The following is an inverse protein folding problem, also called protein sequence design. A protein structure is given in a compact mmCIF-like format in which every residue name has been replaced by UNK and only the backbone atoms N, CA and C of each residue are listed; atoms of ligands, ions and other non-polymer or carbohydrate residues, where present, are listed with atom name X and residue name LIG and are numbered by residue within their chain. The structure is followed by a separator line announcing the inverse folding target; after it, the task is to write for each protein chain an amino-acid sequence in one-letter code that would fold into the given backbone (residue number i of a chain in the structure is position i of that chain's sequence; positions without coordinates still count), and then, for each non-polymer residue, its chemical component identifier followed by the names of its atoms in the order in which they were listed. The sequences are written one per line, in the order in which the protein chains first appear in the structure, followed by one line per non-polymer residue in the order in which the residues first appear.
data_IF_631289251183
#
_entry.id   IF_631289251183
#
_cell.length_a   1.000
_cell.length_b   1.000
_cell.length_c   1.000
_cell.angle_alpha   90.00
_cell.angle_beta   90.00
_cell.angle_gamma   90.00
#
_symmetry.space_group_name_H-M   'P 1'
#
loop_
_entity.id
_entity.type
_entity.pdbx_description
1 polymer ?
#
# COMPACT_ATOMS: atom_id res chain seq x y z
N UNK A 1 34.72 7.68 -1.77
CA UNK A 1 34.23 7.89 -0.43
C UNK A 1 34.62 7.83 0.52
N UNK A 2 34.29 7.95 1.98
CA UNK A 2 34.62 7.39 3.52
C UNK A 2 33.65 7.05 3.78
N UNK A 3 34.39 5.71 4.48
CA UNK A 3 34.06 4.97 5.63
C UNK A 3 33.43 5.08 6.83
N UNK A 4 32.86 5.49 7.80
CA UNK A 4 33.33 5.49 9.14
C UNK A 4 32.77 4.16 9.67
N UNK A 5 33.52 3.25 10.88
CA UNK A 5 33.29 2.19 11.61
C UNK A 5 32.34 2.50 12.72
N UNK A 6 31.09 2.07 12.66
CA UNK A 6 30.11 2.30 14.17
C UNK A 6 30.45 2.21 15.30
N UNK A 7 31.58 1.01 15.38
CA UNK A 7 32.00 0.52 16.87
C UNK A 7 33.34 1.40 17.34
N UNK A 8 33.59 1.58 16.48
CA UNK A 8 35.44 2.50 17.13
C UNK A 8 35.73 3.92 16.37
N UNK A 9 34.80 4.57 15.37
CA UNK A 9 34.85 5.67 14.77
C UNK A 9 36.11 5.96 14.22
N UNK A 10 36.80 4.74 13.59
CA UNK A 10 37.57 5.14 12.52
C UNK A 10 37.20 4.82 11.39
N UNK A 11 38.18 6.22 10.68
CA UNK A 11 37.39 6.72 9.05
C UNK A 11 38.43 6.12 7.76
N UNK A 12 37.69 5.41 7.14
CA UNK A 12 38.45 4.37 6.10
C UNK A 12 38.30 5.59 4.44
N UNK A 13 39.38 6.00 3.69
CA UNK A 13 39.17 6.23 2.27
C UNK A 13 39.13 5.38 1.50
N UNK A 14 38.38 5.29 0.61
CA UNK A 14 37.51 4.38 -0.79
C UNK A 14 37.64 4.47 -1.47
N UNK A 15 38.11 4.04 -2.73
CA UNK A 15 37.80 3.98 -3.95
C UNK A 15 36.30 4.56 -4.36
N UNK A 16 36.05 5.11 -5.48
CA UNK A 16 34.73 5.48 -5.40
C UNK A 16 34.25 4.20 -6.68
N UNK A 17 33.00 3.46 -6.25
CA UNK A 17 32.29 2.47 -6.61
C UNK A 17 32.91 0.89 -5.90
N UNK A 18 33.75 1.67 -4.66
CA UNK A 18 33.94 -0.01 -3.69
C UNK A 18 32.75 -0.33 -3.50
N UNK A 19 31.77 0.59 -2.99
CA UNK A 19 30.44 -0.17 -2.49
C UNK A 19 29.27 -0.23 -3.98
N UNK A 20 28.94 -0.69 -4.19
CA UNK A 20 27.93 -0.92 -5.39
C UNK A 20 26.63 -0.52 -4.93
N UNK A 21 25.79 -0.60 -5.38
CA UNK A 21 24.71 0.15 -5.14
C UNK A 21 23.65 -0.55 -4.47
N UNK A 22 23.91 -1.90 -4.87
CA UNK A 22 23.10 -3.04 -3.85
C UNK A 22 23.72 -3.07 -2.16
N UNK A 23 24.50 -2.69 -2.14
CA UNK A 23 25.49 -2.57 -0.89
C UNK A 23 26.70 -3.64 -0.78
N UNK A 24 27.06 -3.49 0.21
CA UNK A 24 28.49 -4.79 0.54
C UNK A 24 28.49 -4.60 2.17
N UNK A 25 28.62 -6.20 2.51
CA UNK A 25 29.51 -6.06 3.81
C UNK A 25 31.12 -5.95 4.04
N UNK A 26 30.72 -4.87 4.85
CA UNK A 26 32.44 -4.44 5.22
C UNK A 26 33.10 -4.99 6.61
N UNK A 27 34.03 -5.13 6.63
CA UNK A 27 34.64 -5.46 7.96
C UNK A 27 35.77 -4.03 8.27
N UNK A 28 36.09 -3.79 9.81
CA UNK A 28 36.92 -3.30 10.50
C UNK A 28 38.54 -3.34 10.14
N UNK A 29 38.91 -3.08 9.77
CA UNK A 29 40.07 -3.47 10.03
C UNK A 29 40.93 -2.97 11.28
N UNK A 30 40.72 -1.71 12.24
CA UNK A 30 40.99 -2.24 13.54
C UNK A 30 40.71 -2.61 14.68
N UNK A 31 38.72 -2.70 14.62
CA UNK A 31 38.36 -3.32 15.79
C UNK A 31 37.82 -4.88 15.17
N UNK A 32 38.15 -4.88 14.05
CA UNK A 32 37.32 -6.13 13.03
C UNK A 32 35.44 -6.66 13.40
N UNK A 33 34.60 -5.33 13.79
CA UNK A 33 33.65 -5.23 13.62
C UNK A 33 33.10 -5.18 11.67
N UNK A 34 32.31 -5.95 11.77
CA UNK A 34 31.65 -6.08 10.20
C UNK A 34 30.30 -5.61 10.46
N UNK A 35 29.92 -4.84 9.56
CA UNK A 35 28.63 -3.75 9.13
C UNK A 35 28.09 -4.30 8.00
N UNK A 36 26.82 -3.74 7.44
CA UNK A 36 26.47 -3.34 6.06
C UNK A 36 26.76 -2.45 5.94
N UNK A 37 26.90 -1.80 4.62
CA UNK A 37 26.89 -0.63 3.91
C UNK A 37 25.93 -0.76 2.90
N UNK A 38 25.30 0.16 2.84
CA UNK A 38 24.31 0.64 1.44
C UNK A 38 26.04 1.66 0.29
N UNK A 39 25.68 0.96 -0.55
CA UNK A 39 25.91 1.90 -2.05
C UNK A 39 25.15 3.11 -1.65
N UNK A 40 26.05 4.38 -2.44
CA UNK A 40 25.21 5.52 -3.01
C UNK A 40 24.12 5.29 -4.24
N UNK A 41 23.04 5.28 -3.47
CA UNK A 41 22.21 5.49 -4.27
C UNK A 41 21.56 6.07 -5.34
N UNK A 42 22.04 5.40 -6.76
CA UNK A 42 21.33 6.51 -7.71
C UNK A 42 19.76 6.33 -7.50
N UNK A 43 19.06 7.92 -7.67
CA UNK A 43 18.14 8.09 -6.79
C UNK A 43 17.11 7.77 -8.13
N UNK A 44 16.86 6.10 -8.16
CA UNK A 44 15.75 6.15 -9.01
C UNK A 44 14.36 5.79 -8.30
N UNK A 45 13.38 6.83 -8.10
CA UNK A 45 12.22 6.76 -8.34
C UNK A 45 11.35 5.58 -7.31
N UNK A 46 11.54 5.87 -5.97
CA UNK A 46 10.74 5.69 -4.64
C UNK A 46 9.38 6.91 -5.43
N UNK A 47 8.04 5.84 -5.77
CA UNK A 47 6.79 6.39 -5.51
C UNK A 47 6.21 7.67 -6.59
N UNK A 48 6.24 7.04 -7.71
CA UNK A 48 4.95 7.35 -8.52
C UNK A 48 4.28 6.71 -8.39
N UNK A 49 3.69 5.80 -7.61
CA UNK A 49 2.75 5.02 -6.97
C UNK A 49 1.55 5.79 -6.51
N UNK A 50 0.69 6.76 -6.93
CA UNK A 50 -0.31 7.49 -6.00
C UNK A 50 -1.56 5.73 -5.88
N UNK A 51 -1.42 6.00 -4.94
CA UNK A 51 -2.60 5.00 -4.57
C UNK A 51 -3.69 5.13 -5.36
N UNK A 52 -3.85 4.49 -6.54
CA UNK A 52 -4.68 3.87 -7.43
C UNK A 52 -5.73 3.53 -6.19
N UNK A 53 -7.20 4.19 -6.02
CA UNK A 53 -7.94 3.69 -5.05
C UNK A 53 -8.72 2.42 -6.06
N UNK A 54 -9.04 1.55 -5.33
CA UNK A 54 -9.22 0.38 -5.17
C UNK A 54 -10.48 0.32 -6.28
N UNK A 55 -10.70 -0.67 -7.35
CA UNK A 55 -11.86 -0.45 -7.98
C UNK A 55 -13.12 -0.47 -7.08
N UNK A 56 -14.09 0.06 -7.00
CA UNK A 56 -15.63 -0.60 -6.45
C UNK A 56 -16.26 -1.59 -7.04
N UNK A 57 -16.16 -2.65 -6.86
CA UNK A 57 -17.14 -3.63 -7.35
C UNK A 57 -18.89 -3.36 -7.65
N UNK A 58 -18.89 -3.25 -8.72
CA UNK A 58 -20.19 -3.00 -9.30
C UNK A 58 -21.27 -4.06 -8.14
N UNK A 59 -21.55 -3.67 -7.05
CA UNK A 59 -22.61 -4.55 -5.89
C UNK A 59 -23.67 -4.21 -6.94
N UNK A 60 -24.68 -5.14 -7.19
CA UNK A 60 -25.57 -5.99 -7.51
C UNK A 60 -26.95 -4.95 -7.47
N UNK A 61 -27.37 -4.22 -8.03
CA UNK A 61 -28.46 -5.04 -8.91
C UNK A 61 -29.90 -4.92 -8.14
N UNK A 62 -30.69 -3.78 -8.05
CA UNK A 62 -32.06 -4.01 -8.36
C UNK A 62 -33.29 -3.69 -6.41
N UNK A 63 -33.70 -2.35 -6.63
CA UNK A 63 -34.84 -3.03 -6.25
C UNK A 63 -35.43 -1.75 -6.57
N UNK A 64 -37.33 -1.72 -6.71
CA UNK A 64 -37.63 -0.39 -8.11
C UNK A 64 -38.51 1.12 -6.56
N UNK A 65 -38.71 2.18 -7.29
CA UNK A 65 -39.14 2.91 -7.00
C UNK A 65 -40.51 3.13 -6.44
N UNK A 66 -41.14 2.95 -5.44
CA UNK A 66 -42.68 2.97 -5.31
C UNK A 66 -43.27 3.67 -5.92
N UNK A 67 -43.84 3.31 -6.95
CA UNK A 67 -44.99 4.28 -8.04
C UNK A 67 -46.21 4.14 -7.25
N UNK A 68 -46.87 5.52 -6.13
CA UNK A 68 -48.40 5.06 -5.71
C UNK A 68 -48.62 6.67 -5.90
N UNK A 69 -48.45 6.77 -7.48
CA UNK A 69 -49.71 8.00 -7.69
C UNK A 69 -50.91 6.91 -8.45
N UNK A 70 -52.07 7.46 -7.71
CA UNK A 70 -53.02 7.30 -8.51
C UNK A 70 -54.24 5.95 -8.64
N UNK A 71 -54.56 5.50 -7.48
CA UNK A 71 -56.47 5.68 -8.03
C UNK A 71 -57.32 4.55 -7.97
N UNK A 72 -58.47 4.83 -7.04
CA UNK A 72 -59.83 3.65 -7.44
C UNK A 72 -60.29 3.07 -5.85
N UNK A 73 -60.89 3.80 -4.98
CA UNK A 73 -62.41 4.12 -5.29
C UNK A 73 -62.89 2.02 -5.05
N UNK A 74 -63.47 2.04 -4.17
CA UNK A 74 -64.83 1.46 -3.81
C UNK A 74 -65.21 -0.34 -4.06
N UNK A 75 -65.65 -0.54 -3.04
CA UNK A 75 -66.56 -1.78 -2.49
C UNK A 75 -66.87 -3.44 -2.38
N UNK A 76 -67.28 -3.63 -1.49
CA UNK A 76 -68.03 -5.01 -1.31
C UNK A 76 -67.07 -6.13 -0.62
N UNK A 77 -67.61 -6.26 0.69
CA UNK A 77 -67.61 -7.76 0.96
C UNK A 77 -68.18 -7.40 2.03
N UNK A 78 -69.73 -7.91 1.97
CA UNK A 78 -71.20 -8.69 2.79
C UNK A 78 -70.67 -9.83 2.06
N UNK A 79 -70.10 -10.54 2.51
CA UNK A 79 -70.61 -11.74 4.17
C UNK A 79 -70.27 -13.13 4.02
N UNK A 80 -70.58 -13.61 5.13
CA UNK A 80 -69.60 -15.12 5.76
C UNK A 80 -70.17 -16.38 5.06
N UNK A 81 -69.38 -17.38 4.99
CA UNK A 81 -69.76 -18.44 4.57
C UNK A 81 -69.60 -19.04 6.23
N UNK A 82 -71.09 -20.02 6.63
CA UNK A 82 -70.63 -20.74 7.98
C UNK A 82 -71.38 -22.59 7.17
N UNK A 83 -70.16 -23.11 8.39
CA UNK A 83 -70.43 -25.04 7.78
C UNK A 83 -69.49 -25.29 8.87
#
# INVERSE_FOLDING_TARGET
MILTCPACETRYLIADGAIPPAGRQVRCASCKHSWFQTGPEESQRQAEELPLPPPTPPEAAIAPAPSMAANRIETDEAGPADA
#
